data_IF_329376425374
#
_entry.id   IF_329376425374
#
_cell.length_a   1.000
_cell.length_b   1.000
_cell.length_c   1.000
_cell.angle_alpha   90.00
_cell.angle_beta   90.00
_cell.angle_gamma   90.00
#
_symmetry.space_group_name_H-M   'P 1'
#
loop_
_entity.id
_entity.type
_entity.pdbx_description
1 polymer ?
#
# COMPACT_ATOMS: atom_id res chain seq x y z
N UNK A 1 8.24 38.31 -15.46
CA UNK A 1 6.91 38.29 -15.43
C UNK A 1 6.32 36.81 -15.87
N UNK A 2 6.60 36.21 -17.24
CA UNK A 2 6.10 35.26 -17.47
C UNK A 2 6.48 33.69 -17.14
N UNK A 3 8.24 33.75 -16.93
CA UNK A 3 8.35 32.36 -16.42
C UNK A 3 8.37 32.44 -14.90
N UNK A 4 8.13 33.63 -14.22
CA UNK A 4 7.97 33.70 -12.62
C UNK A 4 6.79 33.07 -12.54
N UNK A 5 5.43 33.32 -13.19
CA UNK A 5 4.38 32.93 -13.44
C UNK A 5 4.30 31.15 -13.25
N UNK A 6 5.29 30.84 -14.19
CA UNK A 6 5.50 29.68 -14.51
C UNK A 6 6.18 28.49 -13.30
N UNK A 7 6.88 29.28 -12.41
CA UNK A 7 7.41 28.53 -11.67
C UNK A 7 6.74 28.05 -10.54
N UNK A 8 5.65 29.23 -9.67
CA UNK A 8 4.90 29.53 -9.03
C UNK A 8 3.97 28.23 -9.47
N UNK A 9 3.39 28.26 -10.36
CA UNK A 9 2.60 27.16 -10.86
C UNK A 9 2.60 25.90 -10.99
N UNK A 10 4.42 25.49 -11.34
CA UNK A 10 5.01 24.00 -11.34
C UNK A 10 4.64 24.14 -9.80
N UNK A 11 5.55 24.62 -8.94
CA UNK A 11 5.48 24.61 -7.22
C UNK A 11 3.94 23.76 -6.60
N UNK A 12 2.82 24.92 -6.91
CA UNK A 12 1.57 24.57 -6.73
C UNK A 12 1.48 23.51 -7.08
N UNK A 13 1.48 23.11 -8.36
CA UNK A 13 1.31 21.64 -8.62
C UNK A 13 1.61 20.59 -7.91
N UNK A 14 3.25 20.77 -8.00
CA UNK A 14 4.00 19.55 -6.75
C UNK A 14 2.80 19.62 -5.59
N UNK A 15 2.88 20.26 -4.95
CA UNK A 15 2.06 20.71 -3.80
C UNK A 15 0.44 19.55 -3.65
N UNK A 16 0.10 19.91 -5.16
CA UNK A 16 -1.29 19.04 -5.03
C UNK A 16 -1.21 17.82 -5.27
N UNK A 17 0.02 17.38 -5.85
CA UNK A 17 0.56 16.05 -6.27
C UNK A 17 0.66 15.43 -5.05
N UNK A 18 1.80 16.22 -4.22
CA UNK A 18 1.94 15.79 -2.68
C UNK A 18 0.56 15.20 -1.71
N UNK A 19 -0.29 16.40 -1.80
CA UNK A 19 -1.61 16.43 -0.86
C UNK A 19 -2.36 15.11 -1.51
N UNK A 20 -2.84 15.12 -3.09
CA UNK A 20 -3.17 13.79 -3.65
C UNK A 20 -2.58 12.21 -3.06
N UNK A 21 -0.94 12.27 -3.35
CA UNK A 21 -0.38 11.00 -2.57
C UNK A 21 -0.85 10.94 -1.10
N UNK A 22 -0.86 11.84 -0.08
CA UNK A 22 -1.37 11.68 1.30
C UNK A 22 -2.71 11.43 1.13
N UNK A 23 -3.63 11.70 0.59
CA UNK A 23 -4.67 10.87 0.63
C UNK A 23 -4.95 9.45 0.26
N UNK A 24 -4.36 9.44 -0.72
CA UNK A 24 -3.88 7.73 -1.28
C UNK A 24 -3.43 6.84 -0.14
N UNK A 25 -2.19 7.37 0.87
CA UNK A 25 -1.50 6.71 1.87
C UNK A 25 -2.67 6.43 2.94
N UNK A 26 -3.77 7.45 3.36
CA UNK A 26 -4.81 6.70 4.39
C UNK A 26 -5.81 6.04 3.60
N UNK A 27 -5.89 6.09 2.44
CA UNK A 27 -7.25 5.01 1.88
C UNK A 27 -6.33 3.66 1.62
N UNK A 28 -4.55 3.58 1.75
CA UNK A 28 -3.83 2.44 1.64
C UNK A 28 -3.71 1.68 3.33
N UNK A 29 -3.98 2.54 3.95
CA UNK A 29 -4.34 2.65 5.34
C UNK A 29 -5.17 1.76 5.72
N UNK A 30 -6.23 2.42 5.23
CA UNK A 30 -7.76 1.85 5.65
C UNK A 30 -7.58 0.19 4.38
N UNK A 31 -7.18 0.27 3.23
CA UNK A 31 -7.41 -1.26 3.00
C UNK A 31 -6.39 -2.03 3.24
N UNK A 32 -5.56 -2.15 4.04
CA UNK A 32 -4.77 -3.04 4.39
C UNK A 32 -5.18 -3.53 5.96
N UNK A 33 -5.87 -2.98 6.63
CA UNK A 33 -6.46 -3.36 7.69
C UNK A 33 -8.12 -4.04 7.51
N UNK A 34 -8.65 -3.50 6.83
CA UNK A 34 -9.70 -3.85 6.10
C UNK A 34 -9.04 -5.67 5.26
N UNK A 35 -8.42 -5.62 5.03
CA UNK A 35 -7.82 -6.71 3.62
C UNK A 35 -8.31 -6.78 2.53
N UNK A 36 -8.46 -5.74 2.17
CA UNK A 36 -9.25 -5.13 0.96
C UNK A 36 -8.38 -5.29 -0.68
N UNK A 37 -7.72 -6.35 -0.65
CA UNK A 37 -6.87 -6.68 -1.55
C UNK A 37 -6.84 -6.44 -3.10
N UNK A 38 -7.80 -6.38 -3.82
CA UNK A 38 -8.19 -5.36 -5.12
C UNK A 38 -8.83 -4.20 -4.68
N UNK A 39 -8.59 -3.17 -3.76
CA UNK A 39 -8.82 -2.12 -3.47
C UNK A 39 -7.43 -1.86 -3.39
N UNK A 40 -6.54 -2.35 -2.87
CA UNK A 40 -5.22 -2.05 -2.44
C UNK A 40 -4.47 -2.04 -4.25
N UNK A 41 -4.80 -2.65 -4.67
CA UNK A 41 -4.22 -3.08 -6.12
C UNK A 41 -3.88 -1.80 -6.97
N UNK A 42 -5.63 -1.26 -7.03
CA UNK A 42 -6.15 -0.10 -7.67
C UNK A 42 -5.33 0.88 -7.07
N UNK A 43 -5.41 1.42 -5.96
CA UNK A 43 -4.90 2.37 -5.06
C UNK A 43 -3.36 2.99 -5.26
N UNK A 44 -2.55 1.60 -5.22
CA UNK A 44 -1.27 1.56 -5.62
C UNK A 44 -1.02 1.50 -7.52
N UNK A 45 -1.54 1.84 -8.34
CA UNK A 45 -1.52 1.90 -9.27
C UNK A 45 -1.68 3.36 -9.31
N UNK A 46 -2.76 4.20 -8.82
CA UNK A 46 -3.33 5.63 -8.69
C UNK A 46 -1.81 5.92 -8.47
N UNK A 47 -1.64 5.29 -7.03
CA UNK A 47 -0.39 6.34 -6.28
C UNK A 47 1.20 6.03 -7.17
N UNK A 48 1.57 5.16 -8.07
CA UNK A 48 2.49 4.83 -8.87
C UNK A 48 2.26 5.90 -9.90
N UNK A 49 1.18 6.46 -10.63
CA UNK A 49 0.77 7.53 -11.72
C UNK A 49 1.31 8.97 -10.88
N UNK A 50 0.94 8.69 -9.36
CA UNK A 50 1.12 10.45 -8.91
C UNK A 50 2.74 10.22 -8.79
N UNK A 51 3.52 9.38 -8.58
CA UNK A 51 4.84 9.26 -8.18
C UNK A 51 5.37 9.59 -9.66
N UNK A 52 4.96 9.05 -10.59
CA UNK A 52 5.66 9.16 -11.77
C UNK A 52 5.83 11.25 -12.48
N UNK A 53 4.13 11.21 -12.14
CA UNK A 53 3.92 13.00 -12.25
C UNK A 53 4.97 13.75 -11.66
N UNK A 54 5.00 13.26 -10.50
CA UNK A 54 6.00 14.32 -9.34
C UNK A 54 7.07 14.13 -9.44
N UNK A 55 7.39 12.96 -10.28
CA UNK A 55 8.99 13.04 -10.88
C UNK A 55 9.20 13.67 -12.18
N UNK A 56 8.14 13.78 -13.18
CA UNK A 56 8.06 14.96 -14.23
C UNK A 56 8.30 16.63 -13.34
N UNK A 57 7.65 16.44 -12.46
CA UNK A 57 7.26 17.81 -12.03
C UNK A 57 9.00 18.30 -11.24
N UNK A 58 9.44 17.16 -10.67
CA UNK A 58 10.92 17.39 -10.23
C UNK A 58 12.32 18.20 -11.32
N UNK A 59 11.81 16.71 -12.36
CA UNK A 59 12.84 16.91 -13.32
C UNK A 59 12.70 18.03 -14.02
N UNK A 60 11.44 19.07 -14.04
CA UNK A 60 11.04 20.36 -15.09
C UNK A 60 12.25 20.96 -13.81
N UNK A 61 12.05 21.19 -12.63
CA UNK A 61 12.96 22.02 -11.67
C UNK A 61 14.37 21.69 -11.49
N UNK A 62 14.82 20.75 -11.80
CA UNK A 62 16.49 20.27 -12.05
C UNK A 62 16.90 20.98 -13.01
N UNK A 63 16.39 20.96 -14.38
CA UNK A 63 16.46 21.30 -15.49
C UNK A 63 16.54 23.13 -15.60
N UNK A 64 15.70 23.49 -14.84
CA UNK A 64 15.37 25.00 -14.91
C UNK A 64 15.83 25.88 -13.85
N UNK A 65 17.11 26.15 -13.68
CA UNK A 65 17.41 27.31 -12.08
C UNK A 65 17.08 28.51 -12.17
N UNK A 66 16.25 29.19 -12.63
CA UNK A 66 15.43 30.44 -12.89
C UNK A 66 14.82 30.56 -11.57
N UNK A 67 14.17 29.44 -10.73
CA UNK A 67 13.58 29.78 -9.54
C UNK A 67 14.57 29.71 -9.00
N UNK A 68 15.67 30.00 -8.57
CA UNK A 68 16.38 30.25 -7.35
C UNK A 68 16.60 31.84 -7.37
N UNK A 69 16.03 32.38 -8.19
CA UNK A 69 15.96 33.74 -8.71
C UNK A 69 14.87 34.36 -8.23
N UNK A 70 13.50 33.64 -7.95
CA UNK A 70 12.41 34.25 -8.18
C UNK A 70 12.12 34.62 -6.51
N UNK A 71 11.58 35.85 -6.63
CA UNK A 71 11.34 36.28 -5.63
C UNK A 71 10.12 35.45 -4.69
N UNK A 72 9.40 35.25 -3.42
CA UNK A 72 8.59 35.12 -2.70
C UNK A 72 8.68 33.29 -3.17
N UNK A 73 9.38 32.67 -3.51
CA UNK A 73 8.86 31.16 -3.50
C UNK A 73 9.41 30.30 -2.51
N UNK A 74 9.87 30.96 -1.45
CA UNK A 74 10.40 30.31 -0.35
C UNK A 74 9.67 29.97 0.88
N UNK A 75 8.64 30.72 1.06
CA UNK A 75 7.38 29.91 1.94
C UNK A 75 6.92 28.70 0.87
N UNK A 76 6.45 28.64 0.16
CA UNK A 76 6.11 27.55 -0.70
C UNK A 76 7.14 26.62 -0.99
N UNK A 77 8.34 26.95 -0.88
CA UNK A 77 9.34 25.35 -1.21
C UNK A 77 9.51 25.22 0.24
N UNK A 78 9.62 25.72 1.83
CA UNK A 78 9.28 25.18 2.87
C UNK A 78 8.04 23.99 3.30
N UNK A 79 7.19 25.01 2.52
CA UNK A 79 5.51 23.97 2.73
C UNK A 79 6.00 22.51 1.63
N UNK A 80 6.15 22.63 0.80
CA UNK A 80 6.57 21.57 -0.61
C UNK A 80 7.33 20.70 0.60
N UNK A 81 8.44 20.78 1.01
CA UNK A 81 9.39 19.99 1.83
C UNK A 81 8.81 19.53 2.99
N UNK A 82 7.84 20.29 4.01
CA UNK A 82 7.53 19.91 4.86
C UNK A 82 6.31 18.57 4.42
N UNK A 83 5.62 18.85 3.72
CA UNK A 83 4.52 17.73 2.94
C UNK A 83 5.12 16.83 2.29
N UNK A 84 6.30 16.85 1.51
CA UNK A 84 7.22 15.76 1.43
C UNK A 84 8.03 15.03 2.50
N UNK A 85 8.33 15.49 3.62
CA UNK A 85 8.60 15.07 4.81
C UNK A 85 7.08 14.59 5.30
N UNK A 86 6.21 15.12 5.59
CA UNK A 86 4.71 14.11 6.42
C UNK A 86 4.37 13.17 5.33
N UNK A 87 4.62 13.27 3.78
CA UNK A 87 3.89 11.85 3.06
C UNK A 87 5.02 10.89 2.99
N UNK A 88 6.16 11.25 3.30
CA UNK A 88 7.24 10.10 3.49
C UNK A 88 6.91 9.11 4.77
N UNK A 89 7.12 10.25 6.18
CA UNK A 89 6.68 9.60 7.28
C UNK A 89 5.26 8.63 7.40
N UNK A 90 4.42 9.04 6.36
CA UNK A 90 3.20 8.28 6.30
C UNK A 90 3.13 7.12 5.48
N UNK A 91 3.98 7.28 4.67
CA UNK A 91 4.58 6.23 3.64
C UNK A 91 5.08 4.96 4.60
N UNK A 92 6.10 5.06 5.28
CA UNK A 92 6.79 4.25 6.14
C UNK A 92 5.92 4.06 7.22
N UNK A 93 4.81 4.44 7.80
CA UNK A 93 3.78 3.80 8.68
C UNK A 93 2.69 3.07 7.59
N UNK A 94 2.59 3.34 6.71
CA UNK A 94 1.22 2.33 5.87
C UNK A 94 2.35 1.02 5.81
N UNK A 95 3.50 0.74 5.41
CA UNK A 95 4.59 -0.35 5.11
C UNK A 95 4.31 -1.42 6.50
N UNK A 96 4.81 -0.28 7.79
CA UNK A 96 4.88 -1.13 8.70
C UNK A 96 3.53 -1.67 9.38
N UNK A 97 2.26 -1.16 8.95
CA UNK A 97 0.83 -1.27 9.33
C UNK A 97 0.68 -3.08 8.42
N UNK A 98 1.08 -2.72 7.36
CA UNK A 98 1.08 -3.95 6.04
C UNK A 98 1.24 -5.28 6.50
N UNK A 99 2.79 -4.82 6.90
CA UNK A 99 3.84 -5.68 7.41
C UNK A 99 3.26 -6.87 8.62
N UNK A 100 2.96 -5.75 9.45
CA UNK A 100 2.17 -6.26 10.73
C UNK A 100 1.12 -7.16 10.49
N UNK A 101 -0.02 -6.51 9.27
CA UNK A 101 -1.33 -7.66 8.90
C UNK A 101 -0.77 -8.85 8.45
N UNK A 102 0.08 -8.72 7.13
CA UNK A 102 0.77 -10.07 6.77
C UNK A 102 1.15 -11.16 7.79
N UNK A 103 1.64 -10.95 8.74
CA UNK A 103 2.15 -11.61 9.65
C UNK A 103 0.77 -12.23 10.42
N UNK A 104 0.10 -11.47 11.04
CA UNK A 104 -1.18 -11.84 11.89
C UNK A 104 -2.07 -12.50 10.53
N UNK A 105 -2.23 -12.28 9.21
CA UNK A 105 -2.69 -13.30 8.25
C UNK A 105 -2.14 -14.71 7.94
N UNK A 106 -0.79 -14.55 8.21
CA UNK A 106 -0.05 -15.42 8.28
C UNK A 106 -0.39 -16.55 9.49
N UNK A 107 0.00 -16.24 10.91
CA UNK A 107 -0.61 -16.83 11.78
C UNK A 107 -1.96 -17.89 11.74
N UNK A 108 -2.80 -16.39 11.57
CA UNK A 108 -4.26 -17.05 11.25
C UNK A 108 -4.20 -18.32 10.01
N UNK A 109 -3.63 -18.54 8.99
CA UNK A 109 -3.66 -19.46 8.40
C UNK A 109 -3.00 -20.87 8.78
N UNK A 110 -1.68 -20.75 9.54
CA UNK A 110 -1.22 -21.67 10.48
C UNK A 110 -2.43 -22.01 11.43
N UNK A 111 -3.09 -21.83 11.95
CA UNK A 111 -4.26 -22.10 13.12
C UNK A 111 -5.35 -22.59 12.11
N UNK A 112 -5.11 -22.33 11.01
CA UNK A 112 -6.66 -23.04 10.40
C UNK A 112 -5.90 -24.11 9.75
N UNK A 113 -4.67 -24.15 9.06
CA UNK A 113 -3.97 -25.66 8.84
C UNK A 113 -3.92 -26.60 9.71
N UNK A 114 -3.74 -25.92 11.09
CA UNK A 114 -4.11 -27.32 12.44
C UNK A 114 -5.40 -27.67 12.78
N UNK A 115 -6.06 -26.45 12.65
CA UNK A 115 -7.49 -26.96 13.06
C UNK A 115 -8.30 -28.22 11.43
N UNK A 116 -7.61 -28.23 10.56
CA UNK A 116 -8.06 -28.58 9.42
C UNK A 116 -7.38 -30.12 9.99
N UNK A 117 -6.07 -30.36 9.89
CA UNK A 117 -5.30 -31.49 10.76
C UNK A 117 -6.35 -32.36 11.40
N UNK A 118 -6.70 -31.40 12.96
CA UNK A 118 -7.38 -32.14 13.97
C UNK A 118 -8.53 -32.87 13.47
N UNK A 119 -9.31 -31.90 12.66
CA UNK A 119 -10.59 -32.28 12.13
C UNK A 119 -10.68 -33.13 11.23
N UNK A 120 -9.64 -33.42 10.33
CA UNK A 120 -9.43 -35.03 8.93
C UNK A 120 -9.18 -35.86 10.53
N UNK A 121 -7.85 -36.06 11.93
CA UNK A 121 -7.77 -37.13 12.13
C UNK A 121 -9.15 -37.50 13.25
N UNK A 122 -9.92 -36.51 13.63
CA UNK A 122 -10.93 -36.80 14.33
C UNK A 122 -12.35 -37.65 13.20
N UNK A 123 -12.71 -37.03 12.31
CA UNK A 123 -13.38 -36.94 10.99
C UNK A 123 -12.93 -38.42 10.56
N UNK A 124 -11.93 -38.61 10.03
CA UNK A 124 -11.51 -40.04 9.32
C UNK A 124 -11.54 -41.28 10.08
N UNK A 125 -11.34 -41.72 11.05
CA UNK A 125 -11.40 -42.89 11.90
C UNK A 125 -12.73 -43.62 11.53
N UNK A 126 -13.91 -43.00 11.25
CA UNK A 126 -15.16 -44.15 10.66
C UNK A 126 -15.20 -44.21 8.77
N UNK A 127 -14.63 -43.04 8.41
CA UNK A 127 -15.06 -42.63 7.33
C UNK A 127 -13.93 -44.10 6.11
N UNK A 128 -12.93 -44.55 6.72
CA UNK A 128 -12.00 -45.51 6.09
C UNK A 128 -12.59 -47.07 6.22
N UNK A 129 -13.41 -47.27 7.16
CA UNK A 129 -14.42 -48.72 7.03
C UNK A 129 -14.99 -48.78 6.02
N UNK A 130 -13.81 -48.86 4.66
CA UNK A 130 -14.63 -49.33 3.55
C UNK A 130 -14.91 -50.69 3.20
N UNK A 131 -16.24 -50.82 3.14
CA UNK A 131 -17.39 -51.70 3.20
C UNK A 131 -16.98 -53.00 2.22
N UNK A 132 -16.11 -53.74 2.84
CA UNK A 132 -15.37 -54.76 2.18
C UNK A 132 -14.69 -56.00 2.88
N UNK A 133 -15.02 -56.05 4.24
CA UNK A 133 -14.33 -56.74 4.88
C UNK A 133 -15.16 -58.15 4.87
N UNK A 134 -15.02 -59.03 3.98
CA UNK A 134 -16.09 -60.05 4.39
C UNK A 134 -15.31 -61.20 6.00
N UNK A 135 -16.10 -60.49 7.03
CA UNK A 135 -16.35 -61.18 7.90
C UNK A 135 -17.14 -62.35 8.22
N UNK A 136 -16.43 -63.47 6.95
CA UNK A 136 -17.41 -64.43 7.34
C UNK A 136 -16.70 -65.45 6.25
N UNK A 137 -15.34 -65.93 7.10
CA UNK A 137 -15.40 -67.56 6.43
C UNK A 137 -16.00 -68.92 7.64
N UNK A 138 -17.34 -68.44 7.29
CA UNK A 138 -17.50 -70.17 7.79
C UNK A 138 -17.02 -71.48 7.33
N UNK A 139 -16.54 -72.29 8.37
CA UNK A 139 -17.40 -73.06 9.44
C UNK A 139 -17.74 -74.14 8.34
#
# INVERSE_FOLDING_TARGET
MGQEVSARDSLRRKLQILEQIAVKNETLSRFVRDRKMTGLRRVLRERQALIDELAAVNAEWDNNPIWKHTPGLAHLLQEAAGKQQEVRERCRQVLQQAIAEKACIAAELKNNRVQQQIRSQYVTPWSVMLPGCRFNKKG
#
